data_IF_093993620810
#
_entry.id   IF_093993620810
#
_cell.length_a   1.000
_cell.length_b   1.000
_cell.length_c   1.000
_cell.angle_alpha   90.00
_cell.angle_beta   90.00
_cell.angle_gamma   90.00
#
_symmetry.space_group_name_H-M   'P 1'
#
loop_
_entity.id
_entity.type
_entity.pdbx_description
1 polymer ?
#
# COMPACT_ATOMS: atom_id res chain seq x y z
N UNK A 1 -27.77 6.85 -1.98
CA UNK A 1 -26.99 6.51 -0.92
C UNK A 1 -25.64 6.76 -0.53
N UNK A 2 -25.32 8.01 0.19
CA UNK A 2 -23.99 9.02 0.80
C UNK A 2 -23.10 7.96 1.81
N UNK A 3 -21.62 7.84 1.16
CA UNK A 3 -20.86 7.49 2.10
C UNK A 3 -20.00 8.38 2.40
N UNK A 4 -19.87 8.17 3.42
CA UNK A 4 -18.33 9.03 4.26
C UNK A 4 -17.77 8.04 4.93
N UNK A 5 -16.70 9.02 4.65
CA UNK A 5 -15.08 8.27 5.17
C UNK A 5 -14.56 8.74 6.19
N UNK A 6 -15.49 8.82 7.57
CA UNK A 6 -15.22 9.28 8.86
C UNK A 6 -13.52 9.34 8.60
N UNK A 7 -13.16 9.93 10.47
CA UNK A 7 -11.36 10.24 10.67
C UNK A 7 -11.16 9.07 10.93
N UNK A 8 -10.09 8.68 10.03
CA UNK A 8 -9.14 7.88 10.48
C UNK A 8 -8.49 7.46 11.68
N UNK A 9 -8.63 6.49 12.39
CA UNK A 9 -8.11 6.41 13.54
C UNK A 9 -6.76 5.58 13.85
N UNK A 10 -6.51 4.83 12.71
CA UNK A 10 -5.00 4.02 12.36
C UNK A 10 -4.81 4.31 10.89
N UNK A 11 -3.92 4.29 10.71
CA UNK A 11 -3.07 4.15 9.50
C UNK A 11 -2.21 2.42 8.98
N UNK A 12 -2.34 1.84 9.85
CA UNK A 12 -1.72 0.35 10.22
C UNK A 12 -2.69 -0.62 9.66
N UNK A 13 -2.26 -1.40 8.76
CA UNK A 13 -2.91 -2.88 8.41
C UNK A 13 -2.25 -3.56 8.97
N UNK A 14 -2.48 -4.22 10.04
CA UNK A 14 -1.93 -5.36 10.68
C UNK A 14 -2.41 -6.55 10.31
N UNK A 15 -0.46 -7.36 10.40
CA UNK A 15 -0.23 -8.59 10.12
C UNK A 15 -1.57 -10.08 9.94
N UNK A 16 -2.25 -9.77 11.29
CA UNK A 16 -3.03 -10.52 11.60
C UNK A 16 -4.77 -10.43 10.57
N UNK A 17 -4.85 -9.75 10.10
CA UNK A 17 -5.86 -9.37 8.95
C UNK A 17 -5.14 -10.02 7.66
N UNK A 18 -4.13 -9.09 7.02
CA UNK A 18 -3.12 -9.39 5.87
C UNK A 18 -3.17 -10.12 5.60
N UNK A 19 -2.26 -11.40 6.61
CA UNK A 19 -1.95 -12.63 6.08
C UNK A 19 -2.98 -12.99 5.44
N UNK A 20 -4.41 -13.29 6.03
CA UNK A 20 -5.26 -13.87 5.43
C UNK A 20 -6.31 -13.70 4.31
N UNK A 21 -6.10 -12.28 3.99
CA UNK A 21 -6.29 -11.93 2.98
C UNK A 21 -5.58 -10.80 1.86
N UNK A 22 -4.92 -11.61 0.51
CA UNK A 22 -3.96 -10.87 -0.47
C UNK A 22 -4.38 -9.11 -0.36
N UNK A 23 -5.53 -9.24 -0.84
CA UNK A 23 -6.46 -7.87 -1.38
C UNK A 23 -6.08 -6.90 -0.27
N UNK A 24 -6.05 -7.31 1.01
CA UNK A 24 -5.71 -6.13 1.92
C UNK A 24 -4.18 -5.13 1.86
N UNK A 25 -3.16 -5.38 0.65
CA UNK A 25 -2.19 -4.19 0.44
C UNK A 25 -3.28 -3.06 -0.87
N UNK A 26 -4.41 -3.45 -0.94
CA UNK A 26 -5.16 -2.19 -1.59
C UNK A 26 -5.34 -0.80 -0.73
N UNK A 27 -5.06 -1.24 0.47
CA UNK A 27 -5.35 -0.07 1.51
C UNK A 27 -4.11 0.26 1.75
N UNK A 28 -2.89 0.00 1.29
CA UNK A 28 -1.68 0.93 1.49
C UNK A 28 -1.66 2.26 0.85
N UNK A 29 -2.33 2.42 -0.77
CA UNK A 29 -2.40 3.70 -1.64
C UNK A 29 -3.17 5.09 -1.06
N UNK A 30 -4.71 4.18 -0.64
CA UNK A 30 -5.76 5.08 -0.07
C UNK A 30 -5.22 5.75 0.81
N UNK A 31 -4.89 5.27 1.94
CA UNK A 31 -4.47 5.51 3.24
C UNK A 31 -3.19 6.48 3.32
N UNK A 32 -2.48 6.12 2.43
CA UNK A 32 -0.65 6.96 1.98
C UNK A 32 -1.42 8.39 1.46
N UNK A 33 -2.69 8.03 0.53
CA UNK A 33 -2.81 9.42 -0.27
C UNK A 33 -3.28 10.37 0.55
N UNK A 34 -4.35 9.38 2.06
CA UNK A 34 -4.97 10.74 2.68
C UNK A 34 -4.44 11.13 3.55
N UNK A 35 -3.64 10.10 4.36
CA UNK A 35 -3.20 10.23 5.79
C UNK A 35 -1.47 10.74 5.71
N UNK A 36 -0.96 10.65 4.48
CA UNK A 36 0.22 11.20 4.16
C UNK A 36 1.61 9.67 4.73
N UNK A 37 0.91 8.88 5.45
CA UNK A 37 1.65 7.74 6.01
C UNK A 37 0.76 6.36 5.77
N UNK A 38 0.88 5.30 5.65
CA UNK A 38 0.82 4.01 5.85
C UNK A 38 1.79 2.67 6.10
N UNK A 39 1.30 1.89 7.12
CA UNK A 39 1.91 1.03 7.37
C UNK A 39 1.32 -0.33 7.13
N UNK A 40 1.25 -1.29 5.90
CA UNK A 40 1.08 -2.32 5.88
C UNK A 40 2.02 -3.47 6.08
N UNK A 41 1.64 -4.60 6.48
CA UNK A 41 2.46 -6.29 6.45
C UNK A 41 2.26 -6.82 5.09
N UNK A 42 4.03 -6.93 4.81
CA UNK A 42 3.68 -7.57 3.95
C UNK A 42 2.92 -8.69 3.68
N UNK A 43 2.00 -9.23 2.74
CA UNK A 43 1.02 -10.71 1.95
C UNK A 43 2.21 -11.51 2.11
N UNK A 44 1.24 -12.31 2.91
CA UNK A 44 2.55 -13.99 3.21
C UNK A 44 2.50 -14.86 1.98
N UNK A 45 3.39 -15.74 1.55
CA UNK A 45 3.23 -16.72 0.41
C UNK A 45 2.13 -17.25 0.17
N UNK A 46 1.45 -17.69 -0.91
CA UNK A 46 0.42 -17.70 -1.54
C UNK A 46 0.93 -19.29 -2.74
N UNK A 47 -0.56 -20.39 -2.43
CA UNK A 47 -0.06 -21.92 -2.32
C UNK A 47 0.02 -21.75 -4.28
N UNK A 48 -0.59 -20.87 -4.73
CA UNK A 48 -0.85 -20.58 -6.01
C UNK A 48 0.46 -20.55 -6.69
N UNK A 49 1.45 -19.47 -6.23
CA UNK A 49 2.47 -18.74 -6.83
C UNK A 49 3.47 -18.03 -6.45
N UNK A 50 4.40 -17.63 -6.43
CA UNK A 50 4.71 -16.22 -6.21
C UNK A 50 4.11 -15.08 -7.02
N UNK A 51 3.57 -14.06 -6.31
CA UNK A 51 2.77 -13.10 -6.74
C UNK A 51 3.36 -12.11 -6.01
N UNK A 52 4.08 -10.72 -6.66
CA UNK A 52 4.49 -10.43 -5.64
C UNK A 52 3.90 -8.66 -5.86
N UNK A 53 4.27 -7.83 -4.55
CA UNK A 53 4.06 -6.63 -4.29
C UNK A 53 4.72 -5.29 -5.18
N UNK A 54 5.49 -5.63 -5.68
CA UNK A 54 6.68 -5.22 -5.87
C UNK A 54 6.09 -3.78 -7.23
N UNK A 55 5.52 -4.23 -7.86
CA UNK A 55 4.76 -3.46 -8.45
C UNK A 55 3.76 -1.77 -7.81
N UNK A 56 3.08 -2.79 -7.09
CA UNK A 56 2.52 -1.46 -6.72
C UNK A 56 3.48 -0.33 -5.40
N UNK A 57 4.62 -0.70 -5.43
CA UNK A 57 5.91 -0.56 -4.56
C UNK A 57 6.27 0.37 -5.34
N UNK A 58 6.41 0.18 -6.26
CA UNK A 58 7.19 1.13 -7.64
C UNK A 58 6.28 2.07 -8.16
N UNK A 59 5.30 1.69 -8.21
CA UNK A 59 4.11 2.59 -8.57
C UNK A 59 4.35 3.79 -7.18
N UNK A 60 3.94 3.73 -5.85
CA UNK A 60 4.15 4.59 -5.08
C UNK A 60 5.60 5.66 -5.15
N UNK A 61 6.39 4.71 -5.23
CA UNK A 61 7.57 5.30 -5.39
C UNK A 61 7.74 6.46 -6.40
N UNK A 62 7.72 6.08 -7.51
CA UNK A 62 7.34 6.55 -8.83
C UNK A 62 6.52 8.07 -8.60
N UNK A 63 5.40 8.35 -7.77
CA UNK A 63 4.42 9.35 -7.60
C UNK A 63 5.24 10.47 -6.02
N UNK A 64 6.20 9.52 -5.70
CA UNK A 64 7.10 10.20 -4.76
C UNK A 64 6.49 9.94 -3.73
N UNK A 65 6.05 8.55 -3.30
CA UNK A 65 6.01 8.02 -1.67
C UNK A 65 7.78 7.64 -1.60
N UNK A 66 8.16 7.51 -0.10
CA UNK A 66 9.40 7.04 0.41
C UNK A 66 8.96 5.65 1.07
N UNK A 67 9.69 4.54 0.65
CA UNK A 67 9.14 3.26 1.34
C UNK A 67 10.43 2.83 2.09
N UNK A 68 9.84 2.46 2.98
CA UNK A 68 10.98 1.61 4.10
C UNK A 68 10.09 0.19 4.77
N UNK A 69 11.32 -0.69 4.14
CA UNK A 69 10.88 -2.13 4.72
C UNK A 69 10.97 -2.79 6.01
N UNK A 70 11.03 -2.87 6.83
CA UNK A 70 11.06 -3.34 8.42
C UNK A 70 10.68 -4.71 8.64
N UNK A 71 10.89 -5.54 9.86
CA UNK A 71 9.82 -6.56 10.32
C UNK A 71 9.47 -7.01 9.63
N UNK A 72 9.18 -7.21 8.08
CA UNK A 72 8.08 -8.04 7.24
C UNK A 72 6.72 -6.96 7.27
N UNK A 73 6.81 -5.64 7.55
CA UNK A 73 6.09 -4.09 6.94
C UNK A 73 6.69 -3.71 5.99
N UNK A 74 5.78 -2.84 5.64
CA UNK A 74 6.19 -1.76 4.26
C UNK A 74 5.45 -0.51 4.96
N UNK A 75 6.29 0.58 5.81
CA UNK A 75 6.12 1.77 5.77
C UNK A 75 6.05 2.69 4.73
N UNK A 76 5.65 3.20 4.03
CA UNK A 76 5.47 4.29 3.75
C UNK A 76 4.62 5.79 3.66
N UNK A 77 5.45 6.64 3.22
CA UNK A 77 5.45 8.18 3.82
C UNK A 77 5.28 8.87 2.05
N UNK A 78 4.86 9.77 2.55
CA UNK A 78 4.82 10.85 1.72
C UNK A 78 5.02 11.92 1.74
N UNK A 79 6.20 12.60 1.61
CA UNK A 79 7.13 13.62 2.12
C UNK A 79 6.36 14.83 1.99
N UNK A 80 6.36 15.90 2.82
CA UNK A 80 5.11 16.76 2.48
C UNK A 80 3.85 16.67 2.98
N UNK A 81 3.47 15.58 3.64
CA UNK A 81 2.42 15.45 3.90
C UNK A 81 0.78 14.51 3.09
N UNK A 82 1.48 15.04 1.08
CA UNK A 82 0.91 14.17 0.36
C UNK A 82 1.47 13.62 -0.97
N UNK A 83 0.75 12.92 -1.69
CA UNK A 83 1.45 12.07 -2.71
C UNK A 83 2.14 13.14 -4.16
N UNK A 84 2.61 13.26 -4.66
CA UNK A 84 2.99 13.88 -5.78
C UNK A 84 2.44 13.62 -6.93
N UNK A 85 2.05 14.70 -7.56
CA UNK A 85 1.20 13.94 -8.81
C UNK A 85 2.31 13.00 -9.92
N UNK A 86 1.89 12.29 -10.30
CA UNK A 86 3.06 11.55 -11.23
C UNK A 86 2.40 10.86 -12.45
N UNK A 87 3.71 9.85 -12.99
CA UNK A 87 2.97 8.96 -14.02
C UNK A 87 3.54 7.60 -14.26
N UNK A 88 3.37 6.61 -14.11
CA UNK A 88 3.80 5.26 -13.97
C UNK A 88 3.14 4.41 -14.96
N UNK A 89 4.18 3.73 -15.94
CA UNK A 89 3.92 2.81 -17.07
C UNK A 89 4.06 1.58 -16.58
N UNK A 90 2.62 0.73 -16.24
CA UNK A 90 3.11 -0.84 -15.64
C UNK A 90 3.41 -1.43 -16.91
N UNK A 91 4.85 -2.32 -16.81
CA UNK A 91 5.90 -3.25 -17.21
C UNK A 91 4.72 -4.05 -17.74
N UNK A 92 4.39 -4.97 -16.88
CA UNK A 92 3.50 -5.90 -17.08
C UNK A 92 1.47 -5.40 -16.58
N UNK A 93 0.77 -6.26 -16.84
CA UNK A 93 -0.35 -6.52 -16.47
C UNK A 93 -0.25 -7.07 -15.22
N UNK A 94 -0.44 -6.20 -13.88
CA UNK A 94 -0.36 -6.29 -12.60
C UNK A 94 -1.86 -6.20 -12.08
N UNK A 95 -2.56 -7.75 -11.35
CA UNK A 95 -3.86 -8.34 -11.14
C UNK A 95 -3.42 -7.87 -9.66
N UNK A 96 -4.54 -6.93 -8.66
CA UNK A 96 -4.33 -6.98 -7.44
C UNK A 96 -4.08 -8.39 -6.42
#
# INVERSE_FOLDING_TARGET
MTIRAGQLTSTEAPYDIVRKMRASILVLGPVLARAGEARVSLPGGCAIGNRPIDLHLKALEAIGAELEMAAGYVKATAPGGRLSGGRYRFPVVAPA
#
